data_IF_465103734237
#
_entry.id   IF_465103734237
#
_cell.length_a   1.000
_cell.length_b   1.000
_cell.length_c   1.000
_cell.angle_alpha   90.00
_cell.angle_beta   90.00
_cell.angle_gamma   90.00
#
_symmetry.space_group_name_H-M   'P 1'
#
loop_
_entity.id
_entity.type
_entity.pdbx_description
1 polymer ?
#
# COMPACT_ATOMS: atom_id res chain seq x y z
N UNK A 1 21.13 -7.74 -6.65
CA UNK A 1 20.18 -7.26 -6.07
C UNK A 1 18.98 -7.44 -6.25
N UNK A 2 18.29 -8.27 -5.26
CA UNK A 2 16.87 -8.52 -5.05
C UNK A 2 15.80 -7.46 -6.32
N UNK A 3 15.21 -8.46 -6.77
CA UNK A 3 14.14 -7.77 -7.75
C UNK A 3 12.86 -7.58 -6.85
N UNK A 4 12.43 -6.19 -6.59
CA UNK A 4 11.18 -5.99 -6.12
C UNK A 4 10.18 -5.39 -7.09
N UNK A 5 8.88 -5.90 -7.09
CA UNK A 5 7.84 -5.26 -7.94
C UNK A 5 7.18 -4.15 -7.31
N UNK A 6 6.93 -3.37 -8.00
CA UNK A 6 6.46 -2.17 -7.70
C UNK A 6 5.35 -1.78 -8.32
N UNK A 7 4.01 -1.59 -7.79
CA UNK A 7 2.77 -0.90 -8.71
C UNK A 7 3.16 0.17 -8.31
N UNK A 8 2.75 1.70 -9.13
CA UNK A 8 2.68 2.83 -9.33
C UNK A 8 1.57 3.00 -9.47
N UNK A 9 1.13 4.71 -9.12
CA UNK A 9 0.01 5.39 -9.58
C UNK A 9 -0.39 5.49 -11.24
N UNK A 10 -1.27 5.63 -11.32
CA UNK A 10 -1.60 5.63 -12.80
C UNK A 10 -2.00 6.94 -13.40
N UNK A 11 -2.05 7.65 -14.01
CA UNK A 11 -2.09 8.88 -14.85
C UNK A 11 -2.08 8.69 -16.51
N UNK A 12 -3.06 9.79 -16.99
CA UNK A 12 -2.98 9.94 -18.45
C UNK A 12 -1.98 11.06 -18.46
N UNK A 13 -1.58 10.92 -19.43
CA UNK A 13 -0.57 12.36 -20.79
C UNK A 13 -1.38 12.89 -21.39
N UNK A 14 -1.18 13.98 -21.94
CA UNK A 14 -1.90 15.00 -22.97
C UNK A 14 -2.82 14.15 -24.10
N UNK A 15 -2.01 13.31 -24.61
CA UNK A 15 -2.11 11.91 -25.22
C UNK A 15 -3.14 11.13 -25.18
N UNK A 16 -3.60 11.04 -23.84
CA UNK A 16 -4.32 9.86 -23.23
C UNK A 16 -4.16 8.91 -23.19
N UNK A 17 -2.60 8.86 -23.07
CA UNK A 17 -1.78 7.35 -22.85
C UNK A 17 -1.85 7.29 -21.60
N UNK A 18 -1.52 5.89 -20.84
CA UNK A 18 -1.48 5.64 -19.40
C UNK A 18 -0.01 5.70 -19.36
N UNK A 19 0.48 6.45 -18.02
CA UNK A 19 1.78 6.32 -17.86
C UNK A 19 1.74 5.98 -16.39
N UNK A 20 2.82 5.75 -15.72
CA UNK A 20 3.33 5.44 -14.61
C UNK A 20 4.36 6.22 -13.64
N UNK A 21 3.57 6.87 -12.36
CA UNK A 21 4.73 7.48 -12.16
C UNK A 21 5.52 6.72 -10.84
N UNK A 22 6.96 6.81 -11.00
CA UNK A 22 8.31 6.85 -10.19
C UNK A 22 8.07 7.66 -9.24
N UNK A 23 8.12 6.76 -7.98
CA UNK A 23 8.20 7.37 -6.99
C UNK A 23 9.78 7.64 -6.54
N UNK A 24 10.44 9.23 -6.40
CA UNK A 24 11.71 9.09 -6.11
C UNK A 24 12.47 8.64 -5.08
N UNK A 25 11.70 9.01 -3.67
CA UNK A 25 12.59 8.43 -2.58
C UNK A 25 12.31 6.83 -2.49
N UNK A 26 10.61 6.42 -3.03
CA UNK A 26 11.03 4.71 -2.46
C UNK A 26 12.07 4.24 -3.62
N UNK A 27 11.83 4.70 -4.91
CA UNK A 27 13.15 3.89 -5.56
C UNK A 27 14.27 4.34 -5.26
N UNK A 28 14.86 5.66 -4.67
CA UNK A 28 16.29 5.67 -3.74
C UNK A 28 16.65 5.01 -2.89
N UNK A 29 15.28 4.73 -1.98
CA UNK A 29 15.44 3.57 -1.04
C UNK A 29 16.18 2.41 -1.10
N UNK A 30 15.27 1.95 -2.05
CA UNK A 30 15.26 0.94 -2.66
C UNK A 30 16.58 0.31 -2.72
N UNK A 31 17.23 1.30 -3.77
CA UNK A 31 18.85 1.38 -4.41
C UNK A 31 19.49 1.01 -3.69
N UNK A 32 19.49 1.90 -2.15
CA UNK A 32 20.37 2.23 -1.73
C UNK A 32 20.37 1.08 -0.79
N UNK A 33 18.82 0.21 -0.34
CA UNK A 33 19.06 -0.93 0.26
C UNK A 33 19.09 -2.08 -0.53
N UNK A 34 20.05 -2.52 -1.71
CA UNK A 34 20.38 -3.05 -2.62
C UNK A 34 19.22 -3.88 -2.91
N UNK A 35 18.31 -3.21 -3.44
CA UNK A 35 17.00 -3.78 -4.18
C UNK A 35 16.97 -3.04 -5.65
N UNK A 36 16.25 -3.88 -6.68
CA UNK A 36 16.24 -3.69 -7.78
C UNK A 36 14.33 -2.88 -8.05
N UNK A 37 14.01 -2.34 -7.86
CA UNK A 37 13.17 -1.73 -8.19
C UNK A 37 12.25 -2.26 -9.45
N UNK A 38 11.16 -2.72 -9.63
CA UNK A 38 11.03 -3.02 -11.04
C UNK A 38 9.32 -2.42 -10.76
N UNK A 39 8.99 -1.24 -11.42
CA UNK A 39 7.85 -0.62 -11.67
C UNK A 39 7.09 -1.18 -13.15
N UNK A 40 5.88 -1.72 -12.62
CA UNK A 40 5.44 -2.44 -13.64
C UNK A 40 3.95 -1.86 -13.63
N UNK A 41 3.10 -2.35 -15.01
CA UNK A 41 1.88 -2.10 -14.98
C UNK A 41 1.50 -2.68 -16.58
N UNK A 42 0.81 -3.25 -16.68
CA UNK A 42 0.17 -3.72 -18.08
C UNK A 42 -1.32 -4.45 -17.45
N UNK A 43 -1.94 -4.75 -19.15
CA UNK A 43 -3.26 -4.77 -19.18
C UNK A 43 -3.29 -6.81 -19.38
N UNK A 44 -2.22 -6.99 -19.51
CA UNK A 44 -2.33 -8.73 -19.54
C UNK A 44 -0.50 -9.00 -18.43
N UNK A 45 -0.62 -9.47 -17.43
CA UNK A 45 0.25 -9.63 -16.60
C UNK A 45 1.44 -10.78 -17.14
N UNK A 46 2.37 -9.94 -17.19
CA UNK A 46 4.00 -11.10 -17.39
C UNK A 46 4.41 -11.81 -15.91
N UNK A 47 3.65 -13.28 -15.99
CA UNK A 47 3.92 -14.16 -14.86
C UNK A 47 5.05 -14.28 -15.00
N UNK A 48 6.18 -14.72 -16.55
CA UNK A 48 7.66 -14.77 -15.93
C UNK A 48 8.44 -14.10 -15.34
N UNK A 49 7.79 -12.57 -15.60
CA UNK A 49 8.75 -11.47 -14.91
C UNK A 49 8.02 -11.22 -13.66
N UNK A 50 6.96 -11.09 -13.42
CA UNK A 50 7.21 -11.03 -12.09
C UNK A 50 7.35 -12.12 -10.85
N UNK A 51 7.08 -13.58 -11.48
CA UNK A 51 7.62 -15.14 -10.53
C UNK A 51 9.70 -14.70 -10.52
N UNK A 52 10.11 -13.49 -11.17
CA UNK A 52 11.50 -12.98 -10.51
C UNK A 52 11.74 -12.28 -9.54
N UNK A 53 10.40 -11.72 -9.30
CA UNK A 53 10.42 -10.72 -8.13
C UNK A 53 10.13 -11.40 -6.93
N UNK A 54 10.89 -10.95 -5.41
CA UNK A 54 11.18 -11.50 -4.41
C UNK A 54 9.77 -11.17 -3.30
N UNK A 55 9.61 -10.06 -3.64
CA UNK A 55 8.30 -8.65 -2.94
C UNK A 55 7.46 -8.39 -4.04
N UNK A 56 6.37 -7.73 -3.36
CA UNK A 56 5.35 -6.43 -3.86
C UNK A 56 5.47 -5.55 -3.03
N UNK A 57 5.75 -4.33 -3.54
CA UNK A 57 4.95 -3.06 -3.43
C UNK A 57 3.69 -2.55 -4.30
N UNK A 58 2.84 -2.41 -3.14
CA UNK A 58 1.24 -2.04 -3.56
C UNK A 58 1.39 -0.18 -3.31
N UNK A 59 1.81 0.77 -4.20
CA UNK A 59 2.10 2.20 -3.94
C UNK A 59 0.95 3.29 -3.26
N UNK A 60 1.28 3.82 -2.59
CA UNK A 60 0.10 4.90 -2.33
C UNK A 60 -0.29 5.76 -3.78
N UNK A 61 -1.32 6.66 -3.76
CA UNK A 61 -1.39 8.34 -4.63
C UNK A 61 -2.75 7.51 -5.25
N UNK A 62 -3.68 8.81 -5.44
CA UNK A 62 -4.77 8.78 -6.02
C UNK A 62 -5.86 7.78 -4.61
N UNK A 63 -6.97 7.02 -5.63
CA UNK A 63 -8.19 6.68 -4.64
C UNK A 63 -8.29 5.63 -5.28
N UNK A 64 -8.76 4.35 -4.59
CA UNK A 64 -9.60 3.64 -4.89
C UNK A 64 -11.08 3.37 -5.50
N UNK A 65 -11.47 2.99 -6.79
CA UNK A 65 -12.54 2.72 -7.94
C UNK A 65 -13.62 2.94 -6.27
N UNK A 66 -13.70 2.21 -5.72
CA UNK A 66 -14.43 1.91 -4.50
C UNK A 66 -14.98 3.61 -4.28
N UNK A 67 -14.32 4.44 -3.34
CA UNK A 67 -14.14 5.90 -3.11
C UNK A 67 -14.40 7.01 -4.45
N UNK A 68 -13.74 6.61 -5.63
CA UNK A 68 -13.87 7.68 -6.81
C UNK A 68 -13.72 6.47 -7.58
N UNK A 69 -15.12 6.41 -8.53
CA UNK A 69 -15.30 5.53 -9.40
C UNK A 69 -14.84 6.77 -10.64
N UNK A 70 -13.59 6.07 -11.02
CA UNK A 70 -13.39 5.91 -12.67
C UNK A 70 -12.85 5.12 -13.18
N UNK A 71 -12.40 5.09 -14.83
CA UNK A 71 -11.96 3.88 -15.68
C UNK A 71 -10.57 3.81 -15.14
N UNK A 72 -9.64 4.70 -15.17
CA UNK A 72 -8.49 4.59 -14.44
C UNK A 72 -8.05 3.71 -13.24
N UNK A 73 -8.64 4.22 -12.12
CA UNK A 73 -9.07 3.58 -10.50
C UNK A 73 -9.48 2.25 -10.71
N UNK A 74 -10.06 2.22 -11.24
CA UNK A 74 -10.84 0.50 -11.90
C UNK A 74 -10.18 -0.51 -12.62
N UNK A 75 -9.82 -0.12 -13.26
CA UNK A 75 -7.74 -0.50 -13.94
C UNK A 75 -7.43 -0.96 -12.97
N UNK A 76 -6.91 -0.49 -12.73
CA UNK A 76 -5.44 -0.09 -11.35
C UNK A 76 -5.93 -0.97 -10.28
N UNK A 77 -7.26 -1.07 -10.03
CA UNK A 77 -7.56 -1.66 -8.34
C UNK A 77 -7.91 -2.89 -9.18
N UNK A 78 -7.88 -3.49 -10.36
CA UNK A 78 -8.25 -4.60 -11.12
C UNK A 78 -6.96 -5.29 -11.28
N UNK A 79 -5.79 -4.49 -11.64
CA UNK A 79 -4.42 -5.25 -12.02
C UNK A 79 -3.70 -5.02 -10.84
N UNK A 80 -3.90 -4.52 -9.67
CA UNK A 80 -2.94 -4.31 -8.34
C UNK A 80 -3.81 -5.88 -7.86
N UNK A 81 -4.84 -5.89 -8.08
CA UNK A 81 -5.74 -7.22 -6.98
C UNK A 81 -5.16 -8.27 -7.32
N UNK A 82 -4.65 -8.79 -9.08
CA UNK A 82 -4.62 -9.70 -9.67
C UNK A 82 -3.00 -10.22 -8.88
N UNK A 83 -2.38 -8.81 -8.56
CA UNK A 83 -0.54 -8.97 -8.52
C UNK A 83 -0.53 -9.56 -6.96
N UNK A 84 -1.61 -9.09 -5.95
CA UNK A 84 -1.95 -9.34 -4.52
C UNK A 84 -2.09 -10.82 -4.48
N UNK A 85 -2.88 -11.14 -5.37
CA UNK A 85 -3.76 -12.56 -5.25
C UNK A 85 -2.16 -13.58 -5.73
N UNK A 86 -1.22 -12.97 -6.78
CA UNK A 86 -0.51 -13.89 -7.19
C UNK A 86 0.93 -13.97 -6.29
N UNK A 87 1.20 -12.67 -5.10
CA UNK A 87 2.37 -12.70 -4.50
C UNK A 87 1.53 -13.73 -3.19
N UNK A 88 0.76 -13.58 -2.75
CA UNK A 88 -0.16 -13.87 -1.89
C UNK A 88 -0.02 -15.64 -1.97
N UNK A 89 -0.43 -15.79 -2.94
CA UNK A 89 -0.56 -17.14 -3.33
C UNK A 89 0.72 -18.07 -3.41
N UNK A 90 1.58 -17.32 -3.74
CA UNK A 90 3.34 -18.00 -3.28
C UNK A 90 3.97 -17.54 -2.43
N UNK A 91 3.44 -16.89 -1.49
CA UNK A 91 3.94 -16.42 0.31
C UNK A 91 4.96 -15.33 -0.07
N UNK A 92 4.81 -14.85 -1.19
CA UNK A 92 5.88 -13.56 -1.26
C UNK A 92 5.59 -12.67 -0.17
N UNK A 93 6.93 -11.50 0.47
CA UNK A 93 6.30 -10.73 1.47
C UNK A 93 5.65 -9.70 0.23
N UNK A 94 4.56 -8.94 0.65
CA UNK A 94 3.87 -7.42 0.07
C UNK A 94 3.91 -6.58 1.14
N UNK A 95 4.27 -5.11 1.00
CA UNK A 95 3.77 -3.96 1.11
C UNK A 95 3.42 -2.96 1.03
N UNK A 96 1.61 -2.83 1.38
CA UNK A 96 0.43 -1.83 0.99
C UNK A 96 1.10 -0.36 1.38
N UNK A 97 0.83 0.70 0.96
CA UNK A 97 1.39 1.74 1.59
C UNK A 97 -0.10 2.62 1.14
N UNK A 98 -0.67 3.29 1.97
CA UNK A 98 -2.03 4.40 2.15
C UNK A 98 -2.88 3.91 1.18
N UNK A 99 -3.44 3.81 -0.33
CA UNK A 99 -3.98 3.48 -1.42
C UNK A 99 -4.03 1.67 -1.22
N UNK A 100 -2.53 1.65 -1.87
CA UNK A 100 -2.41 -0.30 -1.57
C UNK A 100 -3.18 -1.05 -0.72
N UNK A 101 -2.86 -0.20 0.50
CA UNK A 101 -3.59 -1.04 1.92
C UNK A 101 -4.94 -0.65 1.66
N UNK A 102 -5.93 0.64 1.85
CA UNK A 102 -7.12 0.80 1.48
C UNK A 102 -7.63 -0.42 0.26
N UNK A 103 -7.10 -0.57 -0.36
CA UNK A 103 -7.52 -1.30 -1.37
C UNK A 103 -7.46 -2.82 -1.19
N UNK A 104 -6.40 -2.94 -0.68
CA UNK A 104 -6.65 -4.76 0.00
C UNK A 104 -7.52 -4.65 1.18
N UNK A 105 -7.97 -4.10 2.32
CA UNK A 105 -8.42 -4.17 2.73
C UNK A 105 -10.25 -3.99 2.51
N UNK A 106 -10.17 -2.85 1.81
CA UNK A 106 -11.73 -2.38 1.03
C UNK A 106 -12.43 -4.17 0.75
N UNK A 107 -11.22 -4.85 -0.01
CA UNK A 107 -12.31 -6.49 -0.22
C UNK A 107 -11.99 -7.36 1.07
N UNK A 108 -11.83 -6.96 1.91
CA UNK A 108 -11.83 -7.90 3.22
C UNK A 108 -13.03 -7.36 4.04
N UNK A 109 -13.65 -6.50 3.64
CA UNK A 109 -15.06 -5.87 4.27
C UNK A 109 -14.69 -5.00 5.27
N UNK A 110 -13.44 -4.05 5.10
CA UNK A 110 -13.02 -3.18 6.33
C UNK A 110 -13.63 -1.71 6.17
N UNK A 111 -14.00 -1.20 7.05
CA UNK A 111 -14.97 0.46 7.02
C UNK A 111 -13.94 0.86 6.89
N UNK A 112 -14.13 1.48 5.65
CA UNK A 112 -13.45 3.13 4.88
C UNK A 112 -13.91 3.93 5.29
N UNK A 113 -13.90 4.77 6.21
CA UNK A 113 -14.37 6.29 6.33
C UNK A 113 -13.91 7.51 5.90
N UNK A 114 -14.24 8.41 5.17
CA UNK A 114 -14.14 9.55 5.01
C UNK A 114 -13.54 10.84 6.43
N UNK A 115 -11.76 10.72 6.20
CA UNK A 115 -11.37 11.76 7.63
C UNK A 115 -11.11 13.28 7.99
N UNK A 116 -10.99 14.24 8.45
CA UNK A 116 -10.68 15.51 8.62
C UNK A 116 -8.56 14.93 9.26
N UNK A 117 -7.94 16.23 9.06
CA UNK A 117 -6.54 16.22 9.46
C UNK A 117 -5.72 15.68 8.69
N UNK A 118 -5.71 14.66 8.27
CA UNK A 118 -5.12 13.74 7.62
C UNK A 118 -4.21 14.00 5.94
N UNK A 119 -4.97 14.97 5.41
CA UNK A 119 -4.32 15.55 4.30
C UNK A 119 -3.51 16.83 4.29
N UNK A 120 -2.01 16.09 3.69
CA UNK A 120 -0.96 17.75 3.84
C UNK A 120 -0.30 17.67 5.57
N UNK A 121 -0.73 16.65 6.06
CA UNK A 121 -0.29 16.99 7.45
C UNK A 121 0.36 15.91 8.43
N UNK A 122 1.58 16.12 8.89
CA UNK A 122 1.96 15.50 10.29
C UNK A 122 1.13 15.04 11.35
N UNK A 123 1.03 14.02 11.97
CA UNK A 123 0.46 13.64 13.05
C UNK A 123 0.79 12.60 13.26
N UNK A 124 0.83 12.30 14.97
CA UNK A 124 1.27 11.30 15.57
C UNK A 124 0.64 10.13 15.63
N UNK A 125 1.09 8.55 15.67
CA UNK A 125 0.59 7.73 15.69
C UNK A 125 1.26 6.69 16.76
N UNK A 126 0.21 6.22 17.47
CA UNK A 126 0.18 5.45 18.75
C UNK A 126 0.62 3.96 18.75
N UNK A 127 1.41 3.58 19.20
CA UNK A 127 2.13 1.90 18.84
C UNK A 127 1.08 1.27 20.11
N UNK A 128 0.50 0.41 19.58
CA UNK A 128 -0.29 -0.85 20.51
C UNK A 128 0.31 -1.95 21.32
N UNK A 129 1.07 -1.77 20.96
CA UNK A 129 2.32 -3.30 21.40
C UNK A 129 3.73 -2.46 20.98
N UNK A 130 4.48 -2.47 21.80
CA UNK A 130 6.08 -2.55 21.61
C UNK A 130 6.77 -3.98 21.44
N UNK A 131 7.54 -3.49 19.98
CA UNK A 131 7.74 -5.01 19.52
C UNK A 131 9.43 -4.73 19.70
N UNK A 132 10.32 -5.36 19.56
CA UNK A 132 11.63 -5.61 19.04
C UNK A 132 12.06 -4.66 18.17
N UNK A 133 11.24 -4.45 16.92
CA UNK A 133 11.03 -3.37 16.22
C UNK A 133 10.74 -2.09 16.48
N UNK A 134 9.96 -1.58 17.01
CA UNK A 134 8.89 -0.57 17.69
C UNK A 134 9.32 -0.41 18.92
N UNK A 135 10.31 0.23 19.75
CA UNK A 135 10.42 0.29 20.56
C UNK A 135 10.04 1.69 21.26
N UNK A 136 9.47 2.91 20.00
CA UNK A 136 8.73 4.24 20.53
C UNK A 136 7.44 4.00 21.27
N UNK A 137 6.50 4.35 21.67
CA UNK A 137 5.54 4.21 22.31
C UNK A 137 4.41 5.67 21.18
N UNK A 138 5.14 6.33 20.21
CA UNK A 138 4.30 6.92 19.39
C UNK A 138 5.72 7.78 18.51
N UNK A 139 5.51 7.97 17.08
CA UNK A 139 5.93 7.90 16.08
C UNK A 139 5.05 9.65 15.56
N UNK A 140 5.68 10.52 14.81
CA UNK A 140 5.37 11.48 13.75
C UNK A 140 5.56 10.91 12.90
N UNK A 141 4.58 11.03 11.45
CA UNK A 141 4.43 10.37 10.34
C UNK A 141 3.36 11.45 9.39
N UNK A 142 4.20 11.51 8.54
CA UNK A 142 3.25 11.99 7.36
C UNK A 142 1.98 11.81 6.54
N UNK A 143 1.01 12.42 6.43
CA UNK A 143 -0.44 12.21 5.98
C UNK A 143 -0.55 12.74 5.06
N UNK A 144 -1.36 11.92 4.22
CA UNK A 144 -1.91 12.15 2.52
C UNK A 144 -2.98 11.84 2.13
N UNK A 145 -3.66 11.33 2.93
CA UNK A 145 -4.90 10.56 2.81
C UNK A 145 -6.77 11.29 3.13
N UNK A 146 -7.36 11.21 2.47
CA UNK A 146 -8.91 11.72 3.03
C UNK A 146 -9.31 10.43 3.32
N UNK A 147 -9.12 9.35 3.12
CA UNK A 147 -10.00 8.18 3.96
C UNK A 147 -9.08 7.15 5.05
N UNK A 148 -9.90 7.10 6.02
CA UNK A 148 -9.02 6.37 7.05
C UNK A 148 -9.84 4.99 7.05
N UNK A 149 -8.67 3.57 7.98
CA UNK A 149 -8.91 2.69 7.92
C UNK A 149 -9.82 2.42 9.50
N UNK A 150 -11.03 1.86 9.85
CA UNK A 150 -11.54 2.29 11.18
C UNK A 150 -11.76 1.00 11.63
N UNK A 151 -11.84 -0.08 11.06
CA UNK A 151 -12.34 -1.58 11.49
C UNK A 151 -11.34 -2.49 10.47
N UNK A 152 -10.79 -3.71 11.52
CA UNK A 152 -10.06 -4.24 9.99
C UNK A 152 -10.86 -5.81 11.17
N UNK A 153 -10.59 -7.04 10.27
CA UNK A 153 -11.04 -8.53 11.09
C UNK A 153 -9.68 -8.73 11.62
N UNK A 154 -9.98 -8.68 13.03
CA UNK A 154 -8.70 -8.67 13.58
C UNK A 154 -8.06 -10.27 13.90
N UNK A 155 -9.10 -11.09 13.49
CA UNK A 155 -7.99 -12.51 13.51
C UNK A 155 -7.36 -12.63 12.49
N UNK A 156 -7.42 -12.17 11.65
CA UNK A 156 -6.19 -11.68 10.59
C UNK A 156 -5.49 -10.84 10.41
N UNK A 157 -5.25 -10.01 11.59
CA UNK A 157 -4.38 -9.10 11.30
C UNK A 157 -3.71 -8.35 12.63
N UNK A 158 -2.76 -8.11 12.88
CA UNK A 158 -2.28 -7.36 14.24
C UNK A 158 -2.01 -6.08 13.67
N UNK A 159 -2.45 -5.21 14.77
CA UNK A 159 -2.81 -3.78 14.38
C UNK A 159 -1.68 -3.14 15.54
N UNK A 160 -0.81 -2.74 15.14
CA UNK A 160 0.79 -2.39 15.39
C UNK A 160 0.47 -0.68 16.02
N UNK A 161 -0.32 0.16 15.00
CA UNK A 161 -0.07 1.29 15.03
C UNK A 161 -1.94 2.08 14.75
N UNK A 162 -2.21 3.41 15.45
CA UNK A 162 -3.35 3.92 15.20
C UNK A 162 -2.78 5.24 15.47
N UNK A 163 -3.93 6.32 14.92
CA UNK A 163 -3.99 7.58 14.90
C UNK A 163 -4.92 8.29 16.14
N UNK A 164 -4.73 9.23 16.82
CA UNK A 164 -5.48 9.82 17.31
C UNK A 164 -7.01 10.05 17.60
N UNK A 165 -6.88 9.74 16.13
CA UNK A 165 -8.97 9.45 15.66
C UNK A 165 -9.45 7.73 15.80
N UNK A 166 -8.35 7.35 15.97
CA UNK A 166 -8.33 5.44 15.71
C UNK A 166 -8.15 5.00 14.38
N UNK A 167 -7.99 5.56 13.45
CA UNK A 167 -7.48 5.02 12.35
C UNK A 167 -6.49 4.55 12.25
N UNK A 168 -6.63 3.14 11.81
CA UNK A 168 -5.49 1.94 11.40
C UNK A 168 -4.56 2.74 10.52
N UNK A 169 -3.09 2.91 11.27
CA UNK A 169 -2.10 3.22 10.69
C UNK A 169 -0.88 2.35 10.40
N UNK A 170 -0.52 1.21 10.81
CA UNK A 170 0.17 -0.02 10.64
C UNK A 170 -0.75 -0.89 10.96
N UNK A 171 -0.35 -1.88 10.03
CA UNK A 171 -0.77 -3.49 10.56
C UNK A 171 -0.35 -4.43 9.64
N UNK A 172 -0.58 -5.98 10.27
CA UNK A 172 0.25 -6.65 9.51
C UNK A 172 -0.62 -8.03 9.28
N UNK A 173 -0.28 -8.66 8.51
CA UNK A 173 -1.32 -9.85 8.18
C UNK A 173 -0.13 -10.95 8.21
N UNK A 174 0.21 -12.00 9.50
CA UNK A 174 0.96 -12.86 9.34
C UNK A 174 1.05 -14.03 8.36
N UNK A 175 -0.34 -14.57 8.35
CA UNK A 175 -0.47 -15.42 7.41
C UNK A 175 -0.03 -14.89 5.95
N UNK A 176 -0.21 -14.01 5.37
CA UNK A 176 0.02 -13.26 4.04
C UNK A 176 1.33 -12.60 4.01
N UNK A 177 1.88 -12.56 5.08
CA UNK A 177 3.65 -11.94 4.90
C UNK A 177 2.82 -10.17 4.62
N UNK A 178 1.99 -9.75 4.99
CA UNK A 178 1.48 -8.56 4.41
C UNK A 178 1.53 -7.69 5.39
N UNK A 179 1.89 -6.28 5.18
CA UNK A 179 2.82 -5.19 5.83
C UNK A 179 1.71 -3.83 4.76
N UNK A 180 0.44 -3.56 5.75
CA UNK A 180 -0.22 -2.32 5.22
C UNK A 180 0.15 -1.09 6.15
N UNK A 181 0.69 -0.16 5.27
CA UNK A 181 0.52 1.05 6.37
C UNK A 181 0.33 2.60 5.53
N UNK A 182 -0.41 3.61 6.43
CA UNK A 182 -1.06 4.66 5.90
C UNK A 182 0.18 5.84 5.64
N UNK A 183 0.74 6.06 6.10
CA UNK A 183 1.86 7.16 5.92
C UNK A 183 3.14 6.75 5.02
N UNK A 184 3.66 7.31 4.84
CA UNK A 184 4.46 7.53 3.11
C UNK A 184 6.23 7.64 4.25
#
# INVERSE_FOLDING_TARGET
MKKILVSSNLHYDNHMNINIDVKKDLNSYLIINNYLPIYYYSNKIDYKLISKCKALILSGSGNINQLEKNKLNLFRDNFELKLFKYFKKKKKPIIAICRGFQLILSKEKAKIVKVKNHVRKNHQIYFNKLEKTFTKKKMLVNSYHNYGIKNINLKNYDVFAQSSDRCIELAYNKKHKFLGLMFH
#
